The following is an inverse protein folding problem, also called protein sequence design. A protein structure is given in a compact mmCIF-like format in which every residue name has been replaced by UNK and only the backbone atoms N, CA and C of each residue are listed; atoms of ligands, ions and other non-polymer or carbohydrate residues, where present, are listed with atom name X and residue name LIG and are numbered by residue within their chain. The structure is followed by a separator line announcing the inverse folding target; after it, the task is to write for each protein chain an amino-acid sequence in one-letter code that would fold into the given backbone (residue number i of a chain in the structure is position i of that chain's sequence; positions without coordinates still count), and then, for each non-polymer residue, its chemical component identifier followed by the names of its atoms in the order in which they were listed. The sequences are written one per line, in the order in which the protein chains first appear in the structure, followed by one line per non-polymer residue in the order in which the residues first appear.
data_IF_262101994269
#
_entry.id   IF_262101994269
#
_cell.length_a   1.000
_cell.length_b   1.000
_cell.length_c   1.000
_cell.angle_alpha   90.00
_cell.angle_beta   90.00
_cell.angle_gamma   90.00
#
_symmetry.space_group_name_H-M   'P 1'
#
loop_
_entity.id
_entity.type
_entity.pdbx_description
1 polymer ?
#
# COMPACT_ATOMS: atom_id res chain seq x y z
N UNK A 1 13.11 -15.43 -8.82
CA UNK A 1 11.51 -15.91 -8.06
C UNK A 1 10.20 -15.07 -8.88
N UNK A 2 9.77 -15.90 -9.30
CA UNK A 2 8.19 -15.57 -9.94
C UNK A 2 7.63 -14.83 -9.08
N UNK A 3 7.30 -13.34 -9.49
CA UNK A 3 6.43 -12.33 -8.56
C UNK A 3 5.05 -12.94 -8.63
N UNK A 4 4.47 -13.33 -7.34
CA UNK A 4 3.10 -13.52 -7.35
C UNK A 4 2.12 -12.80 -7.98
N UNK A 5 1.48 -13.16 -8.63
CA UNK A 5 0.34 -12.48 -9.70
C UNK A 5 -0.49 -12.15 -8.44
N UNK A 6 -0.92 -10.15 -8.64
CA UNK A 6 -1.52 -9.68 -6.93
C UNK A 6 -3.36 -10.43 -7.46
N UNK A 7 -3.58 -10.63 -6.53
CA UNK A 7 -4.87 -11.11 -5.87
C UNK A 7 -5.65 -9.75 -6.09
N UNK A 8 -6.94 -9.33 -7.12
CA UNK A 8 -7.58 -8.73 -6.66
C UNK A 8 -8.21 -8.71 -5.15
N UNK A 9 -8.18 -7.98 -4.39
CA UNK A 9 -9.71 -8.19 -3.11
C UNK A 9 -10.99 -7.60 -3.52
N UNK A 10 -11.78 -7.48 -2.80
CA UNK A 10 -13.13 -7.03 -3.25
C UNK A 10 -13.41 -5.73 -3.44
N UNK A 11 -12.16 -4.77 -3.06
CA UNK A 11 -12.18 -3.54 -3.13
C UNK A 11 -11.56 -3.05 -4.28
N UNK A 12 -12.33 -2.65 -5.57
CA UNK A 12 -12.13 -1.99 -6.61
C UNK A 12 -10.75 -0.73 -6.39
N UNK A 13 -10.84 0.12 -5.64
CA UNK A 13 -10.29 1.30 -5.25
C UNK A 13 -9.05 0.90 -5.19
N UNK A 14 -8.65 0.06 -3.84
CA UNK A 14 -7.36 -0.72 -3.77
C UNK A 14 -6.72 -1.27 -4.87
N UNK A 15 -7.47 -1.90 -5.89
CA UNK A 15 -7.10 -2.94 -7.01
C UNK A 15 -6.40 -1.71 -7.79
N UNK A 16 -7.11 -0.58 -8.02
CA UNK A 16 -6.72 0.69 -9.35
C UNK A 16 -5.69 1.21 -7.89
N UNK A 17 -5.61 1.06 -6.96
CA UNK A 17 -4.08 1.82 -6.37
C UNK A 17 -3.37 1.13 -6.25
N UNK A 18 -3.31 -0.14 -6.48
CA UNK A 18 -1.79 -0.71 -6.58
C UNK A 18 -1.68 -1.00 -7.39
N UNK A 19 -2.50 -0.66 -8.84
CA UNK A 19 -2.33 -0.91 -10.12
C UNK A 19 -1.18 0.31 -10.40
N UNK A 20 -1.88 1.86 -9.81
CA UNK A 20 -1.05 2.97 -9.89
C UNK A 20 -0.36 3.16 -8.80
N UNK A 21 0.29 2.31 -7.76
CA UNK A 21 1.50 2.62 -7.25
C UNK A 21 2.45 1.95 -8.14
N UNK A 22 2.02 0.55 -8.45
CA UNK A 22 3.41 0.16 -9.63
C UNK A 22 3.78 0.79 -10.42
N UNK A 23 2.84 1.71 -11.25
CA UNK A 23 3.41 2.54 -12.26
C UNK A 23 4.05 4.27 -11.83
N UNK A 24 4.00 4.40 -10.56
CA UNK A 24 4.66 5.39 -10.34
C UNK A 24 6.58 4.98 -10.21
N UNK A 25 6.69 4.24 -10.49
CA UNK A 25 8.44 4.34 -11.30
C UNK A 25 8.38 4.26 -12.54
N UNK A 26 7.14 4.23 -13.12
CA UNK A 26 7.30 4.44 -14.76
C UNK A 26 6.83 6.12 -14.62
N UNK A 27 5.73 6.57 -14.09
CA UNK A 27 5.58 7.86 -13.89
C UNK A 27 6.69 9.29 -13.78
N UNK A 28 7.46 8.34 -12.88
CA UNK A 28 9.04 9.56 -12.41
C UNK A 28 8.31 10.20 -10.98
N UNK A 29 7.84 9.60 -10.57
CA UNK A 29 6.86 9.17 -8.96
C UNK A 29 7.67 9.13 -8.01
N UNK A 30 8.81 10.02 -7.46
CA UNK A 30 9.39 9.78 -6.29
C UNK A 30 9.28 9.93 -5.22
N UNK A 31 8.85 8.48 -4.63
CA UNK A 31 8.05 7.84 -3.33
C UNK A 31 8.95 7.61 -2.31
N UNK A 32 9.44 8.41 -1.09
CA UNK A 32 10.20 7.85 -0.37
C UNK A 32 10.30 6.47 0.51
N UNK A 33 11.50 6.14 0.99
CA UNK A 33 11.69 4.76 1.46
C UNK A 33 10.91 4.64 2.56
N UNK A 34 10.66 5.60 3.48
CA UNK A 34 9.36 5.11 4.51
C UNK A 34 8.00 5.37 3.36
N UNK A 35 7.27 6.10 2.88
CA UNK A 35 5.97 5.61 1.67
C UNK A 35 6.15 4.92 1.51
N UNK A 36 7.06 3.98 0.36
CA UNK A 36 7.34 2.75 0.23
C UNK A 36 7.15 1.40 1.28
N UNK A 37 7.77 1.82 2.63
CA UNK A 37 7.33 0.58 3.54
C UNK A 37 6.08 0.70 3.95
N UNK A 38 5.34 1.47 3.86
CA UNK A 38 4.07 1.90 4.27
C UNK A 38 3.36 1.43 3.22
N UNK A 39 3.29 1.91 1.88
CA UNK A 39 2.21 1.12 0.77
C UNK A 39 2.76 -0.52 0.82
N UNK A 40 3.97 -0.80 1.36
CA UNK A 40 4.08 -2.34 1.15
C UNK A 40 3.54 -3.18 2.40
N UNK A 41 3.66 -2.49 3.58
CA UNK A 41 2.82 -2.69 4.75
C UNK A 41 1.61 -2.75 4.72
N UNK A 42 0.97 -1.51 4.28
CA UNK A 42 -0.68 -2.18 4.27
C UNK A 42 -1.09 -2.49 3.13
N UNK A 43 -0.76 -3.03 2.04
CA UNK A 43 -0.88 -4.32 0.78
C UNK A 43 -0.84 -5.47 1.07
N UNK A 44 -0.14 -6.38 2.20
CA UNK A 44 0.61 -7.15 2.99
C UNK A 44 -0.94 -7.25 3.74
N UNK A 45 -0.83 -6.07 4.53
CA UNK A 45 -2.23 -6.64 5.26
C UNK A 45 -4.06 -6.28 4.87
N UNK A 46 -3.91 -5.73 3.57
CA UNK A 46 -5.30 -5.58 3.24
C UNK A 46 -5.35 -7.07 1.98
N UNK A 47 -4.41 -7.78 2.03
CA UNK A 47 -4.59 -9.00 1.10
C UNK A 47 -4.66 -10.24 2.31
N UNK A 48 -4.39 -10.17 3.21
CA UNK A 48 -4.74 -11.03 4.42
C UNK A 48 -2.93 -11.86 4.29
N UNK A 49 -2.02 -11.36 3.83
CA UNK A 49 -1.08 -11.59 4.20
C UNK A 49 -0.70 -10.89 5.90
N UNK A 50 0.10 -11.90 6.55
CA UNK A 50 0.77 -11.66 8.09
C UNK A 50 1.78 -10.07 7.57
N UNK A 51 1.70 -9.45 8.37
CA UNK A 51 2.69 -7.88 7.84
C UNK A 51 4.08 -8.68 8.96
N UNK A 52 4.97 -8.93 8.33
CA UNK A 52 6.14 -9.04 9.13
C UNK A 52 6.21 -8.00 10.71
N UNK A 53 6.26 -9.22 11.53
CA UNK A 53 6.28 -8.62 12.95
C UNK A 53 7.64 -7.91 13.04
N UNK A 54 8.11 -6.84 13.22
CA UNK A 54 8.78 -6.43 13.40
C UNK A 54 9.45 -5.41 12.58
N UNK A 55 8.90 -3.89 12.14
CA UNK A 55 9.47 -3.28 11.33
C UNK A 55 8.31 -1.73 11.68
N UNK A 56 8.69 -0.57 10.66
CA UNK A 56 7.84 0.35 10.44
C UNK A 56 6.17 0.49 10.59
N UNK A 57 5.38 -0.78 10.51
CA UNK A 57 4.38 -1.72 10.22
C UNK A 57 4.11 -2.83 11.34
N UNK A 58 4.17 -1.93 12.64
CA UNK A 58 3.73 -3.26 13.74
C UNK A 58 2.43 -3.39 13.47
N UNK A 59 1.93 -4.69 13.43
CA UNK A 59 0.57 -5.42 13.19
C UNK A 59 -0.18 -5.34 14.81
N UNK A 60 0.63 -4.02 15.73
CA UNK A 60 0.50 -3.85 17.09
C UNK A 60 0.01 -2.12 17.00
N UNK A 61 0.48 -1.41 16.01
CA UNK A 61 0.00 -0.48 16.25
C UNK A 61 -1.18 -0.30 14.60
N UNK A 62 -1.58 -0.83 13.89
CA UNK A 62 -2.40 -0.91 13.58
C UNK A 62 -3.50 -1.63 14.43
N UNK A 63 -4.18 -0.78 15.23
CA UNK A 63 -5.09 -0.69 15.98
C UNK A 63 -5.91 -2.39 16.09
N UNK A 64 -5.58 -2.80 17.30
CA UNK A 64 -6.04 -4.29 17.76
C UNK A 64 -7.99 -4.53 16.85
N UNK A 65 -8.54 -3.92 15.96
CA UNK A 65 -10.06 -4.20 15.38
C UNK A 65 -9.23 -3.35 14.21
N UNK A 66 -8.49 -2.26 13.25
CA UNK A 66 -7.74 -2.25 12.07
C UNK A 66 -8.47 -3.53 10.85
N UNK A 67 -9.31 -3.20 10.37
CA UNK A 67 -9.66 -4.01 9.38
C UNK A 67 -9.35 -4.30 7.90
N UNK A 68 -9.21 -5.31 7.30
CA UNK A 68 -9.02 -5.56 5.53
C UNK A 68 -9.18 -4.02 4.97
N UNK A 69 -10.29 -4.05 4.99
CA UNK A 69 -11.19 -2.53 4.32
C UNK A 69 -10.36 -1.41 4.63
N UNK A 70 -10.21 -0.92 6.53
CA UNK A 70 -9.65 0.33 6.94
C UNK A 70 -7.99 0.36 5.94
N UNK A 71 -7.43 -0.93 6.16
CA UNK A 71 -6.34 -1.14 5.59
C UNK A 71 -6.12 -0.50 4.19
N UNK A 72 -6.90 -1.24 3.42
CA UNK A 72 -7.44 -0.63 2.21
C UNK A 72 -7.65 0.37 1.55
N UNK A 73 -8.63 1.56 2.57
CA UNK A 73 -8.91 2.35 2.31
C UNK A 73 -7.43 3.66 2.51
N UNK A 74 -7.23 2.88 3.85
CA UNK A 74 -5.43 4.04 3.96
C UNK A 74 -4.53 3.51 2.96
N UNK A 75 -4.58 2.24 2.10
CA UNK A 75 -3.54 2.47 0.94
C UNK A 75 -3.34 3.30 -0.38
N UNK A 76 -5.09 3.06 -0.18
CA UNK A 76 -5.87 4.50 -1.61
C UNK A 76 -5.42 5.50 -1.27
N UNK A 77 -5.56 6.00 -0.18
CA UNK A 77 -5.65 7.54 0.08
C UNK A 77 -4.01 7.96 0.50
N UNK A 78 -2.86 6.49 0.70
CA UNK A 78 -1.71 6.92 0.76
C UNK A 78 -0.91 7.25 -0.83
N UNK A 79 -1.77 6.13 -1.87
CA UNK A 79 -1.49 6.14 -3.32
C UNK A 79 -1.67 7.74 -3.60
N UNK A 80 -3.37 8.09 -3.18
CA UNK A 80 -3.49 9.63 -4.10
C UNK A 80 -2.42 10.45 -3.66
N UNK A 81 -2.01 10.35 -2.56
CA UNK A 81 -1.59 11.49 -1.62
C UNK A 81 0.25 11.14 -2.53
N UNK A 82 0.48 10.45 -2.94
CA UNK A 82 1.66 10.06 -3.64
C UNK A 82 1.90 10.58 -4.90
N UNK A 83 0.39 10.87 -5.92
CA UNK A 83 0.04 10.98 -6.69
C UNK A 83 -0.04 12.49 -6.99
N UNK A 84 -1.09 13.34 -6.05
CA UNK A 84 -0.52 14.06 -5.62
C UNK A 84 1.01 14.93 -5.20
N UNK A 85 1.52 14.27 -4.51
CA UNK A 85 3.03 14.90 -3.91
C UNK A 85 3.72 14.85 -5.18
N UNK A 86 3.63 13.83 -6.15
CA UNK A 86 4.71 13.25 -7.23
C UNK A 86 4.72 14.50 -8.27
N UNK A 87 4.14 15.35 -8.01
CA UNK A 87 3.62 16.46 -9.35
C UNK A 87 4.69 18.02 -8.86
N UNK A 88 5.14 17.45 -7.61
CA UNK A 88 6.31 19.04 -7.09
C UNK A 88 7.79 18.42 -6.68
N UNK A 89 8.57 18.01 -7.58
CA UNK A 89 9.88 18.65 -7.81
C UNK A 89 10.48 18.75 -9.17
#
# INVERSE_FOLDING_TARGET
MPAKPFTPTDNEAFNQAVAAANKFSDEGVQVSKDDQLRLYGLFKFSIGEEAPKGGLFDPTVVDEGKTVKEAQDEYVALVDKLKASGDKA
#
